data_IF_679947299465
#
_entry.id   IF_679947299465
#
_cell.length_a   1.000
_cell.length_b   1.000
_cell.length_c   1.000
_cell.angle_alpha   90.00
_cell.angle_beta   90.00
_cell.angle_gamma   90.00
#
_symmetry.space_group_name_H-M   'P 1'
#
loop_
_entity.id
_entity.type
_entity.pdbx_description
1 polymer ?
#
# COMPACT_ATOMS: atom_id res chain seq x y z
N UNK A 1 13.98 39.32 -22.42
CA UNK A 1 14.97 39.11 -21.79
C UNK A 1 14.30 39.05 -20.33
N UNK A 2 14.73 37.64 -19.50
CA UNK A 2 14.23 37.21 -18.53
C UNK A 2 14.63 38.23 -17.05
N UNK A 3 14.20 39.48 -16.85
CA UNK A 3 14.37 40.34 -16.09
C UNK A 3 15.08 39.65 -14.22
N UNK A 4 14.16 38.61 -14.08
CA UNK A 4 14.34 37.93 -12.88
C UNK A 4 16.09 36.93 -12.80
N UNK A 5 16.24 36.58 -14.10
CA UNK A 5 17.34 36.23 -13.97
C UNK A 5 18.76 37.28 -14.68
N UNK A 6 18.83 37.89 -15.32
CA UNK A 6 19.35 39.17 -15.80
C UNK A 6 19.47 40.40 -14.75
N UNK A 7 18.98 40.81 -13.63
CA UNK A 7 18.60 41.60 -13.18
C UNK A 7 18.56 41.77 -11.56
N UNK A 8 17.49 41.03 -11.74
CA UNK A 8 17.17 40.87 -10.21
C UNK A 8 17.90 39.85 -9.33
N UNK A 9 17.94 38.84 -9.46
CA UNK A 9 18.90 37.84 -8.97
C UNK A 9 20.28 38.16 -8.52
N UNK A 10 21.12 38.78 -9.69
CA UNK A 10 22.64 39.12 -9.22
C UNK A 10 22.77 40.66 -8.43
N UNK A 11 21.43 41.24 -8.57
CA UNK A 11 21.28 42.73 -7.55
C UNK A 11 21.02 42.32 -6.37
N UNK A 12 20.65 41.08 -5.58
CA UNK A 12 20.13 40.59 -4.62
C UNK A 12 21.01 39.65 -4.35
N UNK A 13 21.72 38.99 -5.17
CA UNK A 13 22.91 37.81 -4.67
C UNK A 13 24.05 38.81 -3.80
N UNK A 14 24.36 40.42 -4.30
CA UNK A 14 25.30 41.20 -3.68
C UNK A 14 24.62 41.42 -2.31
N UNK A 15 23.68 42.00 -2.14
CA UNK A 15 23.35 42.40 -1.40
C UNK A 15 23.02 41.43 -0.01
N UNK A 16 22.66 40.59 -0.46
CA UNK A 16 22.41 39.25 0.64
C UNK A 16 24.51 38.58 0.84
N UNK A 17 25.32 38.79 0.01
CA UNK A 17 26.80 38.66 0.00
C UNK A 17 27.34 39.45 0.95
N UNK A 18 26.62 40.88 0.94
CA UNK A 18 26.77 41.87 1.98
C UNK A 18 26.81 41.68 3.31
N UNK A 19 25.83 40.87 3.68
CA UNK A 19 25.49 40.32 5.36
C UNK A 19 24.12 41.31 5.46
N UNK A 20 23.43 41.76 4.48
CA UNK A 20 22.25 42.72 4.52
C UNK A 20 20.93 41.74 5.11
N UNK A 21 20.05 42.21 5.64
CA UNK A 21 18.91 41.29 5.88
C UNK A 21 17.80 41.93 4.62
N UNK A 22 16.98 41.05 5.07
CA UNK A 22 15.62 41.19 3.69
C UNK A 22 15.13 42.80 3.90
N UNK A 23 14.91 43.59 4.93
CA UNK A 23 14.25 44.83 5.21
C UNK A 23 15.30 45.49 4.62
N UNK A 24 16.38 45.64 5.11
CA UNK A 24 17.69 46.55 4.83
C UNK A 24 17.49 46.62 3.48
N UNK A 25 17.59 45.70 3.08
CA UNK A 25 17.81 45.26 1.37
C UNK A 25 16.68 46.17 0.74
N UNK A 26 15.89 45.44 1.29
CA UNK A 26 14.26 46.45 0.63
C UNK A 26 14.12 47.94 0.53
N UNK A 27 14.72 48.45 1.56
CA UNK A 27 14.77 49.38 1.82
C UNK A 27 15.84 50.07 0.57
N UNK A 28 17.02 49.99 0.52
CA UNK A 28 17.93 50.19 -0.13
C UNK A 28 17.92 50.22 -1.68
N UNK A 29 17.21 49.24 -1.79
CA UNK A 29 16.48 48.93 -3.32
C UNK A 29 15.60 50.09 -3.59
N UNK A 30 14.81 50.27 -2.89
CA UNK A 30 13.78 51.18 -2.72
C UNK A 30 14.26 52.43 -2.89
N UNK A 31 15.17 52.80 -1.86
CA UNK A 31 15.99 54.34 -1.95
C UNK A 31 16.81 54.47 -3.72
N UNK A 32 17.21 53.55 -4.54
CA UNK A 32 17.97 53.52 -5.24
C UNK A 32 16.90 53.55 -6.90
N UNK A 33 16.24 52.68 -6.60
CA UNK A 33 15.24 51.90 -7.66
C UNK A 33 13.64 52.84 -8.06
N UNK A 34 13.22 53.02 -6.53
CA UNK A 34 12.08 53.35 -6.40
C UNK A 34 11.39 52.00 -5.62
N UNK A 35 10.22 52.36 -4.90
CA UNK A 35 9.27 51.53 -3.99
C UNK A 35 8.74 50.68 -4.54
N UNK A 36 8.21 50.45 -5.98
CA UNK A 36 8.01 49.39 -6.79
C UNK A 36 9.14 48.33 -7.41
N UNK A 37 10.62 48.91 -7.25
CA UNK A 37 11.48 47.90 -8.41
C UNK A 37 11.54 46.85 -7.57
N UNK A 38 11.71 46.62 -6.97
CA UNK A 38 11.41 44.76 -6.33
C UNK A 38 10.86 44.86 -5.11
N UNK A 39 9.68 43.96 -5.32
CA UNK A 39 8.84 43.94 -3.65
C UNK A 39 9.67 42.83 -3.11
N UNK A 40 9.08 43.33 -1.74
CA UNK A 40 9.73 42.46 -0.42
C UNK A 40 9.32 41.18 -0.77
N UNK A 41 8.41 40.43 -1.84
CA UNK A 41 7.82 38.88 -1.52
C UNK A 41 9.02 38.81 -2.44
N UNK A 42 9.84 39.32 -3.45
CA UNK A 42 10.52 39.06 -4.43
C UNK A 42 11.88 38.41 -3.53
N UNK A 43 12.15 39.51 -2.68
CA UNK A 43 13.49 39.55 -1.78
C UNK A 43 13.58 38.09 -0.65
N UNK A 44 12.70 38.10 -0.36
CA UNK A 44 12.46 36.93 0.82
C UNK A 44 12.35 35.71 0.08
N UNK A 45 11.67 35.50 -0.77
CA UNK A 45 12.00 34.36 -2.23
C UNK A 45 13.21 33.93 -2.90
N UNK A 46 14.33 35.01 -2.54
CA UNK A 46 15.27 34.95 -3.62
C UNK A 46 16.36 34.73 -2.72
N UNK A 47 16.30 35.08 -0.94
CA UNK A 47 17.21 35.06 0.10
C UNK A 47 16.52 34.02 0.50
N UNK A 48 15.96 33.12 0.66
CA UNK A 48 15.47 31.69 1.25
C UNK A 48 16.24 30.97 0.06
N UNK A 49 16.27 31.16 -1.12
CA UNK A 49 16.98 30.17 -2.12
C UNK A 49 18.41 30.38 -1.99
N UNK A 50 19.27 31.51 -1.65
CA UNK A 50 20.22 31.81 -1.36
C UNK A 50 20.78 30.90 -0.37
N UNK A 51 19.65 30.72 0.83
CA UNK A 51 20.22 30.21 2.54
C UNK A 51 20.02 28.44 2.25
N UNK A 52 19.04 28.29 1.41
CA UNK A 52 18.90 27.15 0.61
C UNK A 52 20.31 26.15 -0.10
N UNK A 53 20.75 27.05 -0.71
CA UNK A 53 21.59 26.75 -1.96
C UNK A 53 23.24 26.55 -1.14
N UNK A 54 23.54 27.95 -0.03
CA UNK A 54 24.48 27.57 1.27
C UNK A 54 24.80 26.28 1.98
N UNK A 55 23.18 25.63 2.71
CA UNK A 55 23.27 24.72 3.34
C UNK A 55 23.55 23.29 2.30
N UNK A 56 23.09 23.39 1.46
CA UNK A 56 23.08 22.29 0.43
C UNK A 56 24.83 22.39 0.32
N UNK A 57 25.54 23.55 -0.20
CA UNK A 57 26.90 23.44 -0.09
C UNK A 57 27.65 22.78 1.23
N UNK A 58 27.00 23.56 2.20
CA UNK A 58 27.52 23.03 3.61
C UNK A 58 27.61 21.71 3.88
N UNK A 59 26.65 21.13 3.68
CA UNK A 59 26.05 19.51 3.78
C UNK A 59 26.58 18.85 2.77
N UNK A 60 27.25 19.31 1.32
CA UNK A 60 28.50 19.08 0.84
C UNK A 60 29.84 18.82 1.13
N UNK A 61 30.38 19.73 1.64
CA UNK A 61 31.85 19.79 2.41
C UNK A 61 31.70 19.29 3.37
N UNK A 62 30.72 19.07 4.41
CA UNK A 62 30.83 17.84 5.20
C UNK A 62 30.74 16.79 5.26
N UNK A 63 30.15 16.00 3.76
CA UNK A 63 30.58 14.68 3.37
C UNK A 63 32.06 14.28 3.72
N UNK A 64 32.22 13.34 4.89
CA UNK A 64 33.89 12.05 4.79
C UNK A 64 34.50 12.31 4.09
N UNK A 65 35.75 12.85 4.99
CA UNK A 65 37.33 12.85 4.55
C UNK A 65 37.28 12.20 3.43
N UNK A 66 37.80 12.60 2.05
CA UNK A 66 37.83 10.93 0.53
C UNK A 66 39.06 10.85 1.66
N UNK A 67 38.45 8.91 1.02
CA UNK A 67 39.58 7.73 1.34
C UNK A 67 40.58 8.00 0.57
N UNK A 68 40.28 8.23 -0.89
CA UNK A 68 41.04 8.71 -2.12
C UNK A 68 40.86 10.12 -3.05
N UNK A 69 41.94 10.38 -3.81
CA UNK A 69 42.17 11.56 -4.53
C UNK A 69 41.04 11.21 -6.13
N UNK A 70 40.90 12.65 -6.96
CA UNK A 70 40.47 12.32 -8.40
C UNK A 70 41.43 11.63 -8.92
N UNK A 71 42.64 12.09 -8.52
CA UNK A 71 43.96 11.90 -9.69
C UNK A 71 43.93 10.13 -9.85
N UNK A 72 43.85 9.38 -8.56
CA UNK A 72 44.25 8.41 -8.06
C UNK A 72 43.12 7.66 -8.71
N UNK A 73 41.68 7.58 -8.81
CA UNK A 73 40.81 7.66 -9.90
C UNK A 73 40.88 7.39 -10.83
N UNK A 74 41.53 8.18 -11.91
CA UNK A 74 41.70 8.58 -13.01
C UNK A 74 42.85 7.74 -13.58
N UNK A 75 43.91 7.31 -12.64
CA UNK A 75 44.96 6.70 -13.32
C UNK A 75 44.22 5.10 -12.73
N UNK A 76 43.78 5.06 -12.02
CA UNK A 76 43.55 3.63 -11.38
C UNK A 76 42.46 2.56 -12.63
N UNK A 77 41.60 3.89 -13.49
CA UNK A 77 40.90 3.14 -14.68
C UNK A 77 42.03 3.52 -15.95
N UNK A 78 43.11 4.60 -15.74
CA UNK A 78 43.58 4.29 -17.24
C UNK A 78 45.02 2.96 -17.32
N UNK A 79 44.99 2.85 -15.98
CA UNK A 79 46.00 1.71 -15.84
C UNK A 79 45.40 0.16 -15.84
N UNK A 80 43.52 -0.15 -15.37
CA UNK A 80 43.18 -1.00 -15.27
C UNK A 80 42.06 -0.67 -16.60
N UNK A 81 42.14 -0.68 -18.05
CA UNK A 81 40.57 -0.01 -18.58
C UNK A 81 40.15 -1.67 -19.03
N UNK A 82 40.38 -2.82 -18.33
CA UNK A 82 39.78 -3.85 -18.58
C UNK A 82 38.81 -4.22 -17.61
N UNK A 83 39.32 -3.84 -16.28
CA UNK A 83 38.68 -3.96 -14.98
C UNK A 83 36.69 -3.08 -14.77
N UNK A 84 36.10 -4.11 -14.52
CA UNK A 84 34.82 -3.53 -14.19
C UNK A 84 34.58 -2.57 -12.54
N UNK A 85 33.65 -2.56 -12.74
CA UNK A 85 33.53 -1.11 -11.32
C UNK A 85 33.52 -2.41 -9.84
N UNK A 86 33.66 -3.49 -9.99
CA UNK A 86 33.67 -3.86 -8.88
C UNK A 86 35.36 -4.37 -8.32
N UNK A 87 36.17 -4.96 -9.64
CA UNK A 87 37.21 -4.86 -9.94
C UNK A 87 37.94 -3.51 -9.10
N UNK A 88 37.53 -2.25 -10.04
CA UNK A 88 38.08 -0.92 -9.21
C UNK A 88 37.87 -0.28 -7.86
N UNK A 89 36.64 -1.02 -7.46
CA UNK A 89 36.41 -0.98 -6.36
C UNK A 89 36.82 -1.64 -5.05
N UNK A 90 37.45 -2.75 -5.98
CA UNK A 90 38.48 -3.83 -4.97
C UNK A 90 39.71 -2.91 -4.89
N UNK A 91 40.37 -2.50 -5.72
CA UNK A 91 41.74 -2.04 -5.92
C UNK A 91 41.18 -0.47 -4.93
N UNK A 92 40.30 0.03 -5.00
CA UNK A 92 40.77 1.24 -4.71
C UNK A 92 40.07 1.33 -2.99
N UNK A 93 39.54 0.00 -1.82
CA UNK A 93 39.36 -0.69 -1.00
C UNK A 93 37.83 0.51 -0.47
N UNK A 94 37.15 0.14 -1.29
CA UNK A 94 36.06 1.06 -1.52
C UNK A 94 34.80 0.40 -2.20
N UNK A 95 33.41 1.39 -1.47
CA UNK A 95 32.44 0.61 -2.55
C UNK A 95 32.15 0.72 -4.13
N UNK A 96 30.98 0.30 -4.66
CA UNK A 96 31.06 0.46 -5.90
C UNK A 96 30.51 1.33 -6.33
N UNK A 97 29.61 2.06 -5.36
CA UNK A 97 28.69 2.64 -5.60
C UNK A 97 29.48 4.41 -5.16
N UNK A 98 30.74 4.17 -4.64
CA UNK A 98 31.58 5.02 -4.06
C UNK A 98 32.38 5.50 -5.15
N UNK A 99 32.78 4.63 -6.11
CA UNK A 99 33.20 4.46 -7.44
C UNK A 99 32.15 5.04 -8.43
N UNK A 100 30.73 5.02 -8.63
CA UNK A 100 30.07 5.08 -9.91
C UNK A 100 29.71 6.93 -9.00
N UNK A 101 29.62 7.09 -8.25
CA UNK A 101 29.68 8.43 -7.57
C UNK A 101 30.37 9.49 -7.81
N UNK A 102 31.90 8.90 -7.60
CA UNK A 102 33.30 9.72 -7.75
C UNK A 102 32.90 10.14 -9.33
N UNK A 103 32.75 8.91 -9.99
CA UNK A 103 33.46 9.01 -11.77
C UNK A 103 32.14 10.42 -12.17
N UNK A 104 30.98 10.16 -11.38
CA UNK A 104 30.42 11.25 -11.94
C UNK A 104 30.13 12.35 -11.48
N UNK A 105 30.58 12.54 -10.40
CA UNK A 105 31.70 13.59 -9.67
C UNK A 105 32.69 14.50 -10.89
N UNK A 106 33.59 13.81 -11.43
CA UNK A 106 34.54 14.08 -11.72
C UNK A 106 34.17 14.39 -13.63
N UNK A 107 33.33 13.69 -13.75
CA UNK A 107 32.97 14.19 -15.44
C UNK A 107 31.72 15.40 -15.60
N UNK A 108 31.37 16.01 -14.13
CA UNK A 108 30.45 16.96 -14.12
C UNK A 108 30.34 17.60 -14.82
N UNK A 109 31.87 18.73 -14.85
CA UNK A 109 31.91 19.94 -15.69
C UNK A 109 32.53 19.55 -17.23
N UNK A 110 32.02 18.29 -17.98
CA UNK A 110 32.93 17.76 -18.96
C UNK A 110 33.43 16.56 -18.69
N UNK A 111 33.45 15.78 -19.87
CA UNK A 111 34.33 14.10 -19.35
C UNK A 111 35.75 14.19 -20.04
N UNK A 112 35.97 14.07 -19.00
CA UNK A 112 37.26 13.73 -18.08
C UNK A 112 37.92 12.44 -18.26
N UNK A 113 36.76 11.34 -17.72
CA UNK A 113 37.25 10.30 -18.14
C UNK A 113 36.42 9.28 -18.70
N UNK A 114 36.91 8.49 -19.37
CA UNK A 114 35.92 7.85 -20.63
C UNK A 114 35.90 6.12 -19.92
N UNK A 115 34.91 6.11 -19.03
CA UNK A 115 35.01 4.47 -18.29
C UNK A 115 33.75 3.57 -19.19
N UNK A 116 33.51 3.29 -19.82
CA UNK A 116 32.40 2.24 -20.44
C UNK A 116 32.21 1.05 -19.40
N UNK A 117 30.59 1.23 -18.85
CA UNK A 117 30.33 0.40 -17.53
C UNK A 117 30.26 -0.89 -18.42
N UNK A 118 30.61 -1.48 -18.09
CA UNK A 118 31.10 -3.33 -18.32
C UNK A 118 29.99 -3.76 -17.55
N UNK A 119 29.04 -4.14 -17.60
CA UNK A 119 27.60 -4.87 -17.14
C UNK A 119 28.62 -6.23 -16.80
N UNK A 120 28.64 -7.07 -15.62
CA UNK A 120 28.56 -8.36 -14.77
C UNK A 120 27.29 -9.30 -15.61
N UNK A 121 26.53 -8.91 -16.22
CA UNK A 121 25.47 -9.66 -16.94
C UNK A 121 25.82 -9.90 -18.82
N UNK A 122 26.50 -8.98 -19.24
CA UNK A 122 26.88 -9.41 -20.71
C UNK A 122 28.04 -10.44 -21.05
N UNK A 123 28.69 -10.90 -20.07
CA UNK A 123 29.98 -11.89 -20.28
C UNK A 123 29.47 -13.54 -19.74
N UNK A 124 28.35 -13.59 -18.86
CA UNK A 124 27.94 -14.74 -18.67
C UNK A 124 26.83 -15.21 -19.58
N UNK A 125 26.41 -14.53 -21.07
CA UNK A 125 25.88 -15.61 -21.99
C UNK A 125 26.96 -16.42 -23.09
N UNK A 126 28.12 -16.18 -22.84
CA UNK A 126 29.47 -17.20 -23.31
C UNK A 126 29.76 -18.21 -22.73
N UNK A 127 28.51 -18.87 -22.00
CA UNK A 127 28.86 -20.06 -21.37
C UNK A 127 28.75 -21.50 -22.29
N UNK A 128 29.33 -21.26 -23.25
CA UNK A 128 29.29 -22.32 -24.37
C UNK A 128 29.84 -23.89 -23.78
N UNK A 129 30.19 -24.07 -22.66
CA UNK A 129 30.79 -25.30 -22.52
C UNK A 129 30.31 -26.06 -21.49
N UNK A 130 28.97 -25.46 -20.68
CA UNK A 130 27.99 -26.81 -20.26
C UNK A 130 27.01 -27.68 -20.93
N UNK A 131 27.03 -28.87 -20.56
CA UNK A 131 26.71 -29.91 -21.04
C UNK A 131 25.51 -29.24 -21.51
N UNK A 132 24.58 -29.66 -22.42
CA UNK A 132 22.89 -29.32 -22.96
C UNK A 132 22.20 -30.08 -22.79
N UNK A 133 21.45 -30.03 -21.71
CA UNK A 133 20.21 -31.13 -21.48
C UNK A 133 19.38 -31.70 -22.31
N UNK A 134 19.44 -30.95 -23.90
CA UNK A 134 18.39 -31.24 -24.81
C UNK A 134 19.24 -31.01 -25.64
N UNK A 135 19.06 -31.12 -27.20
CA UNK A 135 19.58 -31.00 -28.46
C UNK A 135 18.67 -29.51 -28.86
N UNK A 136 19.40 -28.91 -29.66
CA UNK A 136 18.50 -27.52 -30.66
C UNK A 136 17.74 -28.24 -31.56
N UNK A 137 17.87 -29.39 -32.31
CA UNK A 137 16.71 -30.27 -32.64
C UNK A 137 15.46 -31.06 -32.16
N UNK A 138 15.92 -30.83 -30.58
CA UNK A 138 14.51 -31.17 -30.11
C UNK A 138 13.67 -30.44 -30.00
N UNK A 139 13.94 -29.02 -29.02
CA UNK A 139 13.49 -28.12 -28.51
C UNK A 139 12.77 -27.03 -30.06
N UNK A 140 13.56 -27.71 -31.01
CA UNK A 140 12.49 -26.86 -32.31
C UNK A 140 11.08 -27.55 -32.87
N UNK A 141 11.68 -29.02 -32.50
CA UNK A 141 10.68 -29.84 -32.92
C UNK A 141 9.49 -29.75 -31.61
N UNK A 142 9.86 -29.89 -30.53
CA UNK A 142 8.52 -29.64 -29.02
C UNK A 142 8.25 -28.61 -29.66
N UNK A 143 8.44 -27.08 -29.73
CA UNK A 143 7.89 -25.73 -30.12
C UNK A 143 6.89 -26.06 -31.75
N UNK A 144 7.36 -26.70 -32.75
CA UNK A 144 6.50 -26.37 -34.03
C UNK A 144 5.22 -27.85 -33.80
N UNK A 145 6.03 -28.91 -32.83
CA UNK A 145 4.86 -30.06 -32.62
C UNK A 145 3.47 -29.05 -31.92
N UNK A 146 4.12 -28.79 -31.04
CA UNK A 146 2.85 -28.11 -30.02
C UNK A 146 3.00 -26.48 -29.58
N UNK A 147 2.16 -25.82 -31.20
CA UNK A 147 2.26 -24.86 -30.81
C UNK A 147 1.24 -23.78 -30.03
N UNK A 148 0.35 -24.49 -29.61
CA UNK A 148 -0.36 -23.90 -28.53
C UNK A 148 0.08 -23.79 -26.81
N UNK A 149 1.05 -24.40 -26.47
CA UNK A 149 1.83 -24.67 -25.47
C UNK A 149 2.32 -23.37 -24.90
N UNK A 150 2.19 -23.13 -23.38
CA UNK A 150 3.48 -21.97 -22.59
C UNK A 150 4.32 -22.85 -22.44
N UNK A 151 5.17 -21.55 -22.04
CA UNK A 151 6.45 -22.23 -21.17
C UNK A 151 6.64 -23.13 -20.31
N UNK A 152 5.99 -23.28 -19.48
CA UNK A 152 6.04 -24.30 -18.41
C UNK A 152 5.35 -25.45 -18.97
N UNK A 153 4.06 -25.40 -19.84
CA UNK A 153 4.41 -26.78 -20.31
C UNK A 153 5.31 -27.65 -21.24
N UNK A 154 5.70 -26.27 -21.85
CA UNK A 154 7.03 -26.95 -22.50
C UNK A 154 8.05 -27.23 -21.80
N UNK A 155 8.61 -26.79 -20.54
CA UNK A 155 9.85 -27.12 -19.62
C UNK A 155 9.04 -28.29 -19.02
N UNK A 156 8.20 -28.60 -18.44
CA UNK A 156 7.85 -29.91 -18.26
C UNK A 156 7.62 -30.72 -19.34
N UNK A 157 7.54 -30.83 -20.46
CA UNK A 157 7.56 -31.94 -21.80
C UNK A 157 9.59 -32.12 -21.61
N UNK A 158 10.27 -31.08 -21.47
CA UNK A 158 11.47 -30.93 -21.82
C UNK A 158 12.10 -31.54 -20.39
N UNK A 159 11.38 -31.90 -19.25
CA UNK A 159 11.74 -32.02 -17.73
C UNK A 159 13.22 -30.69 -17.48
N UNK A 160 12.51 -29.95 -17.32
CA UNK A 160 13.39 -28.60 -16.85
C UNK A 160 12.81 -27.51 -16.60
N UNK A 161 14.24 -26.62 -16.37
CA UNK A 161 13.22 -25.02 -15.56
C UNK A 161 13.42 -24.79 -17.18
N UNK A 162 11.52 -23.58 -16.43
CA UNK A 162 11.72 -22.52 -17.64
C UNK A 162 12.22 -21.64 -18.12
N UNK A 163 13.83 -21.39 -17.08
CA UNK A 163 14.60 -20.85 -17.35
C UNK A 163 15.28 -21.02 -18.60
N UNK A 164 15.82 -22.46 -18.58
CA UNK A 164 16.36 -23.59 -19.23
C UNK A 164 15.75 -23.44 -21.22
N UNK A 165 14.49 -23.72 -21.05
CA UNK A 165 13.86 -22.73 -22.61
C UNK A 165 13.57 -21.81 -23.07
N UNK A 166 13.78 -20.75 -21.93
CA UNK A 166 14.12 -19.05 -22.50
C UNK A 166 15.95 -19.29 -23.32
N UNK A 167 16.60 -19.79 -22.42
CA UNK A 167 18.25 -19.46 -22.44
C UNK A 167 18.05 -20.17 -24.11
N UNK A 168 17.88 -21.28 -23.93
CA UNK A 168 18.03 -21.87 -25.46
C UNK A 168 17.34 -21.64 -26.51
N UNK A 169 16.15 -21.22 -26.44
CA UNK A 169 15.34 -20.53 -27.37
C UNK A 169 16.10 -18.80 -27.67
N UNK A 170 17.06 -18.14 -27.26
CA UNK A 170 17.79 -17.28 -27.19
C UNK A 170 18.69 -17.99 -28.55
N UNK A 171 19.49 -18.82 -27.84
CA UNK A 171 20.67 -19.56 -28.41
C UNK A 171 20.55 -19.96 -29.94
N UNK A 172 19.20 -20.72 -30.16
CA UNK A 172 18.97 -21.16 -31.22
C UNK A 172 18.66 -20.58 -32.15
N UNK A 173 18.17 -19.02 -31.90
CA UNK A 173 17.61 -17.92 -32.54
C UNK A 173 18.98 -16.55 -32.92
N UNK A 174 20.00 -17.21 -32.45
CA UNK A 174 21.20 -16.23 -32.10
C UNK A 174 22.06 -15.93 -33.59
N UNK A 175 22.17 -17.09 -34.66
CA UNK A 175 22.27 -16.90 -35.86
C UNK A 175 21.33 -16.74 -36.71
N UNK A 176 19.90 -15.94 -36.15
CA UNK A 176 18.88 -16.00 -37.35
C UNK A 176 17.82 -16.66 -36.57
N UNK A 177 16.73 -16.38 -37.12
CA UNK A 177 14.85 -16.70 -36.35
C UNK A 177 15.34 -18.18 -37.07
N UNK A 178 15.21 -19.30 -35.99
CA UNK A 178 15.41 -20.59 -36.60
C UNK A 178 13.49 -21.19 -35.95
N UNK A 179 13.17 -20.48 -34.84
CA UNK A 179 12.19 -21.09 -34.28
C UNK A 179 11.22 -19.36 -33.97
N UNK A 180 10.26 -19.79 -34.41
CA UNK A 180 9.08 -18.39 -33.81
C UNK A 180 8.16 -19.19 -32.82
N UNK A 181 8.44 -18.76 -31.54
CA UNK A 181 8.03 -18.41 -30.04
C UNK A 181 7.35 -17.48 -29.93
N UNK A 182 6.19 -17.24 -29.66
CA UNK A 182 4.89 -16.25 -29.04
C UNK A 182 4.93 -16.39 -27.56
N UNK A 183 5.55 -15.36 -27.22
CA UNK A 183 5.46 -15.80 -25.78
C UNK A 183 3.60 -15.62 -25.12
N UNK A 184 3.28 -16.96 -24.92
CA UNK A 184 1.60 -17.08 -24.42
C UNK A 184 2.09 -16.79 -22.94
N UNK A 185 2.23 -15.62 -22.61
CA UNK A 185 1.63 -15.11 -21.42
C UNK A 185 0.01 -15.42 -21.07
N UNK A 186 0.48 -16.12 -20.13
CA UNK A 186 -1.56 -16.28 -19.13
C UNK A 186 -1.65 -14.59 -18.94
N UNK A 187 -2.84 -14.62 -19.62
CA UNK A 187 -3.48 -13.57 -19.55
C UNK A 187 -4.34 -13.71 -17.96
N UNK A 188 -4.14 -11.89 -17.79
CA UNK A 188 -4.78 -11.87 -16.44
C UNK A 188 -6.19 -12.76 -16.49
N UNK A 189 -6.53 -13.71 -15.59
CA UNK A 189 -7.51 -14.72 -16.03
C UNK A 189 -7.35 -16.28 -16.48
N UNK A 190 -6.26 -16.44 -16.91
CA UNK A 190 -6.17 -17.62 -18.25
C UNK A 190 -5.68 -18.82 -17.08
N UNK A 191 -6.49 -19.57 -16.22
CA UNK A 191 -6.63 -20.42 -14.90
C UNK A 191 -5.45 -21.35 -15.76
N UNK A 192 -4.39 -22.71 -14.62
CA UNK A 192 -3.63 -22.98 -14.59
C UNK A 192 -4.25 -24.78 -14.72
N UNK A 193 -5.99 -25.06 -15.05
CA UNK A 193 -6.79 -25.63 -15.56
C UNK A 193 -7.66 -25.29 -16.30
N UNK A 194 -7.63 -26.37 -17.11
CA UNK A 194 -9.55 -26.05 -17.95
C UNK A 194 -10.57 -26.26 -17.18
N UNK A 195 -11.67 -25.97 -17.97
CA UNK A 195 -12.78 -25.98 -17.11
C UNK A 195 -13.36 -27.28 -17.39
N UNK A 196 -12.68 -28.87 -18.16
CA UNK A 196 -13.11 -29.92 -17.92
C UNK A 196 -12.16 -30.36 -16.91
N UNK A 197 -11.52 -29.96 -16.83
CA UNK A 197 -10.96 -30.34 -15.34
C UNK A 197 -10.94 -30.31 -14.10
N UNK A 198 -11.72 -29.01 -13.77
CA UNK A 198 -12.19 -28.54 -12.76
C UNK A 198 -13.98 -29.48 -12.94
N UNK A 199 -14.34 -29.52 -13.94
CA UNK A 199 -15.89 -30.41 -13.90
C UNK A 199 -15.69 -31.83 -13.64
N UNK A 200 -14.68 -32.37 -13.39
CA UNK A 200 -14.02 -33.60 -13.89
C UNK A 200 -13.94 -33.80 -12.28
N UNK A 201 -12.85 -33.14 -11.57
CA UNK A 201 -12.19 -33.04 -10.15
C UNK A 201 -13.64 -33.04 -9.64
N UNK A 202 -14.56 -31.91 -9.62
CA UNK A 202 -15.76 -31.82 -8.50
C UNK A 202 -16.71 -33.15 -8.73
N UNK A 203 -16.92 -33.49 -9.74
CA UNK A 203 -18.32 -34.56 -10.20
C UNK A 203 -17.26 -35.71 -9.57
N UNK A 204 -16.09 -35.99 -9.85
CA UNK A 204 -15.28 -37.32 -9.17
C UNK A 204 -15.14 -37.22 -7.29
N UNK A 205 -15.67 -35.94 -6.97
CA UNK A 205 -14.52 -35.60 -5.21
C UNK A 205 -15.80 -35.00 -5.14
N UNK A 206 -17.38 -35.31 -4.82
CA UNK A 206 -18.57 -33.97 -4.81
C UNK A 206 -18.12 -33.49 -2.92
N UNK A 207 -17.69 -34.38 -2.14
CA UNK A 207 -17.19 -34.24 -0.89
C UNK A 207 -16.08 -32.82 -0.61
N UNK A 208 -15.13 -32.66 -1.61
CA UNK A 208 -14.20 -31.91 -1.27
C UNK A 208 -14.50 -30.32 -1.16
N UNK A 209 -13.92 -29.79 -0.28
CA UNK A 209 -14.16 -28.11 -0.08
C UNK A 209 -13.42 -27.63 -1.15
N UNK A 210 -13.75 -26.12 -1.37
CA UNK A 210 -13.14 -25.33 -2.33
C UNK A 210 -11.57 -25.08 -1.65
N UNK A 211 -11.35 -25.33 -0.85
CA UNK A 211 -10.01 -24.79 -0.10
C UNK A 211 -9.14 -26.44 -1.40
N UNK A 212 -9.29 -27.46 -1.07
CA UNK A 212 -8.99 -28.88 -1.49
C UNK A 212 -9.19 -28.80 -2.85
N UNK A 213 -9.95 -28.24 -3.48
CA UNK A 213 -10.30 -28.01 -4.63
C UNK A 213 -8.42 -27.25 -5.13
N UNK A 214 -9.03 -25.80 -4.51
CA UNK A 214 -7.65 -24.68 -4.63
C UNK A 214 -6.50 -25.63 -4.86
N UNK A 215 -6.20 -26.29 -3.74
CA UNK A 215 -4.62 -27.30 -3.74
C UNK A 215 -4.61 -28.33 -4.68
N UNK A 216 -5.73 -28.67 -5.42
CA UNK A 216 -5.38 -30.16 -6.61
C UNK A 216 -5.33 -29.67 -7.55
N UNK A 217 -5.84 -28.00 -7.83
CA UNK A 217 -5.91 -26.90 -8.88
C UNK A 217 -4.57 -26.28 -8.97
N UNK A 218 -3.76 -25.68 -7.75
CA UNK A 218 -2.35 -25.19 -7.64
C UNK A 218 -3.02 -24.02 -7.62
N UNK A 219 -4.20 -23.08 -7.44
CA UNK A 219 -4.81 -22.26 -8.04
C UNK A 219 -5.25 -21.08 -6.53
N UNK A 220 -5.58 -19.97 -6.53
CA UNK A 220 -6.52 -19.58 -4.90
C UNK A 220 -8.11 -20.11 -5.21
N UNK A 221 -8.58 -20.24 -3.84
CA UNK A 221 -9.89 -20.91 -3.73
C UNK A 221 -10.82 -19.41 -4.07
N UNK A 222 -10.36 -18.35 -4.41
CA UNK A 222 -11.33 -17.71 -4.94
C UNK A 222 -11.52 -17.57 -6.46
N UNK A 223 -10.27 -18.19 -7.28
CA UNK A 223 -10.10 -18.48 -8.24
C UNK A 223 -11.35 -19.94 -8.54
N UNK A 224 -10.82 -20.78 -8.05
CA UNK A 224 -11.90 -22.04 -8.45
C UNK A 224 -13.42 -21.27 -7.92
N UNK A 225 -13.54 -20.87 -6.71
CA UNK A 225 -15.02 -20.07 -6.88
C UNK A 225 -15.64 -19.41 -7.86
N UNK A 226 -14.60 -18.43 -8.42
CA UNK A 226 -15.46 -17.49 -9.67
C UNK A 226 -15.28 -18.49 -10.74
N UNK A 227 -14.57 -19.32 -11.36
CA UNK A 227 -14.35 -20.24 -12.24
C UNK A 227 -15.98 -21.06 -12.41
N UNK A 228 -15.93 -21.90 -11.12
CA UNK A 228 -17.25 -22.78 -10.96
C UNK A 228 -18.95 -21.69 -11.53
N UNK A 229 -18.42 -20.54 -11.32
CA UNK A 229 -19.57 -19.74 -11.10
C UNK A 229 -19.56 -19.15 -13.26
N UNK A 230 -18.48 -19.11 -13.25
CA UNK A 230 -18.29 -18.51 -14.92
C UNK A 230 -18.94 -20.49 -15.54
N UNK A 231 -18.40 -21.12 -15.37
CA UNK A 231 -18.82 -22.77 -15.91
C UNK A 231 -20.18 -22.86 -15.78
N UNK A 232 -20.88 -22.83 -14.96
CA UNK A 232 -22.20 -22.46 -14.59
C UNK A 232 -23.31 -21.29 -15.13
N UNK A 233 -22.85 -20.66 -15.86
CA UNK A 233 -23.01 -19.55 -16.32
C UNK A 233 -24.24 -19.79 -17.55
N UNK A 234 -23.75 -20.53 -18.21
CA UNK A 234 -24.70 -20.82 -19.25
C UNK A 234 -25.50 -22.01 -18.95
N UNK A 235 -25.98 -22.71 -17.97
CA UNK A 235 -26.31 -23.74 -17.11
C UNK A 235 -25.59 -24.65 -16.09
N UNK A 236 -26.14 -25.61 -15.76
CA UNK A 236 -25.87 -25.98 -14.43
C UNK A 236 -25.08 -27.37 -15.51
N UNK A 237 -23.54 -27.11 -15.04
CA UNK A 237 -22.40 -28.09 -15.99
C UNK A 237 -21.76 -28.43 -14.75
N UNK A 238 -21.62 -28.23 -13.23
CA UNK A 238 -20.77 -28.56 -12.06
C UNK A 238 -22.00 -28.33 -11.14
N UNK A 239 -22.39 -29.46 -10.24
CA UNK A 239 -23.19 -29.49 -9.24
C UNK A 239 -22.47 -29.59 -8.18
N UNK A 240 -21.79 -28.39 -7.76
CA UNK A 240 -20.83 -27.80 -6.39
C UNK A 240 -21.67 -26.99 -5.22
N UNK A 241 -21.54 -27.84 -4.40
CA UNK A 241 -22.15 -27.53 -3.15
C UNK A 241 -21.21 -26.84 -2.16
N UNK A 242 -21.64 -25.48 -1.85
CA UNK A 242 -20.57 -24.89 -1.61
C UNK A 242 -20.71 -24.68 -0.03
N UNK A 243 -19.46 -25.96 0.41
CA UNK A 243 -19.43 -26.37 2.08
C UNK A 243 -18.57 -25.24 2.17
N UNK A 244 -19.03 -24.74 3.06
CA UNK A 244 -18.05 -23.23 4.04
C UNK A 244 -17.19 -23.67 5.01
N UNK A 245 -16.01 -23.22 5.58
CA UNK A 245 -14.85 -23.87 6.56
C UNK A 245 -15.77 -23.62 7.56
N UNK A 246 -16.46 -24.42 8.22
CA UNK A 246 -15.97 -24.32 10.18
C UNK A 246 -16.74 -23.20 11.09
N UNK A 247 -17.57 -22.10 9.85
CA UNK A 247 -18.52 -21.24 10.87
C UNK A 247 -19.60 -22.02 11.28
N UNK A 248 -20.41 -22.38 12.03
CA UNK A 248 -21.64 -23.03 12.30
C UNK A 248 -22.49 -22.91 11.45
N UNK A 249 -22.93 -23.76 10.57
CA UNK A 249 -24.38 -23.43 9.73
C UNK A 249 -24.90 -22.48 9.81
N UNK A 250 -24.62 -21.70 8.49
CA UNK A 250 -24.88 -20.38 9.24
C UNK A 250 -26.50 -20.36 9.28
N UNK A 251 -27.38 -20.31 10.18
CA UNK A 251 -28.41 -20.07 10.22
C UNK A 251 -29.04 -18.72 9.62
N UNK A 252 -28.67 -18.26 8.68
CA UNK A 252 -28.91 -17.11 7.80
C UNK A 252 -28.78 -17.86 6.26
N UNK A 253 -28.72 -19.04 6.25
CA UNK A 253 -28.89 -19.94 4.94
C UNK A 253 -30.48 -20.08 4.56
N UNK A 254 -30.89 -19.45 3.34
CA UNK A 254 -32.56 -19.43 2.68
C UNK A 254 -32.86 -20.78 3.52
N UNK A 255 -32.36 -21.99 3.10
CA UNK A 255 -33.32 -22.89 3.38
C UNK A 255 -33.51 -23.32 4.74
N UNK A 256 -32.41 -23.05 5.56
CA UNK A 256 -32.95 -23.09 7.15
C UNK A 256 -34.05 -21.76 7.30
N UNK A 257 -33.91 -20.61 6.73
CA UNK A 257 -34.94 -19.88 7.04
C UNK A 257 -36.30 -20.27 6.41
N UNK A 258 -36.14 -21.16 5.63
CA UNK A 258 -37.19 -21.84 4.69
C UNK A 258 -38.01 -22.56 5.74
N UNK A 259 -37.21 -23.48 6.22
CA UNK A 259 -37.80 -24.80 6.72
C UNK A 259 -38.49 -24.24 7.93
N UNK A 260 -37.26 -23.39 9.04
CA UNK A 260 -38.31 -22.69 10.00
C UNK A 260 -39.07 -21.94 9.92
N UNK A 261 -39.45 -21.39 8.74
CA UNK A 261 -40.83 -20.62 8.82
C UNK A 261 -41.73 -21.65 8.12
N UNK A 262 -41.73 -22.33 7.56
CA UNK A 262 -42.67 -23.43 7.30
C UNK A 262 -43.34 -24.82 8.82
N UNK A 263 -41.89 -24.82 9.45
CA UNK A 263 -42.29 -25.40 10.88
C UNK A 263 -42.64 -24.67 11.90
N UNK A 264 -43.16 -23.15 11.39
CA UNK A 264 -43.33 -22.28 12.12
C UNK A 264 -43.91 -21.00 11.91
N UNK A 265 -45.46 -21.44 11.52
CA UNK A 265 -45.93 -20.18 10.25
C UNK A 265 -46.87 -18.57 10.94
N UNK A 266 -46.23 -18.85 12.58
CA UNK A 266 -46.68 -17.83 13.39
C UNK A 266 -45.64 -16.81 13.50
N UNK A 267 -44.38 -17.57 13.50
CA UNK A 267 -43.51 -16.31 13.63
C UNK A 267 -43.14 -15.43 12.93
N UNK A 268 -43.01 -14.25 13.76
CA UNK A 268 -42.58 -12.84 12.88
C UNK A 268 -41.07 -12.47 12.55
N UNK A 269 -40.91 -11.34 12.23
CA UNK A 269 -39.29 -11.01 11.93
C UNK A 269 -38.61 -11.06 12.68
N UNK A 270 -39.15 -10.55 13.85
CA UNK A 270 -38.26 -10.20 15.25
C UNK A 270 -37.87 -11.56 15.56
N UNK A 271 -39.01 -12.51 16.13
CA UNK A 271 -38.75 -13.32 16.38
C UNK A 271 -37.33 -14.40 15.86
N UNK A 272 -37.65 -14.73 14.13
CA UNK A 272 -37.21 -15.40 13.52
C UNK A 272 -35.30 -14.70 13.60
N UNK A 273 -35.07 -13.35 13.32
CA UNK A 273 -33.93 -12.55 13.67
C UNK A 273 -33.36 -13.01 15.24
N UNK A 274 -33.81 -13.53 16.23
CA UNK A 274 -33.72 -14.01 17.84
C UNK A 274 -33.29 -15.63 17.37
N UNK A 275 -34.23 -16.79 16.56
CA UNK A 275 -33.61 -18.15 16.62
C UNK A 275 -32.43 -18.34 15.53
N UNK A 276 -32.32 -17.00 14.45
CA UNK A 276 -31.03 -17.39 13.33
C UNK A 276 -30.00 -16.51 13.86
N UNK A 277 -30.07 -15.79 15.40
CA UNK A 277 -29.14 -15.06 15.42
C UNK A 277 -28.36 -14.00 13.88
N UNK A 278 -29.78 -13.58 13.94
CA UNK A 278 -29.02 -12.64 12.78
C UNK A 278 -29.79 -10.99 12.90
N UNK A 279 -29.36 -10.14 12.08
CA UNK A 279 -29.99 -9.35 12.54
C UNK A 279 -31.29 -9.45 11.51
N UNK A 280 -32.32 -8.21 11.73
CA UNK A 280 -33.95 -8.13 11.71
C UNK A 280 -33.57 -7.88 9.85
N UNK A 281 -32.50 -7.04 9.73
CA UNK A 281 -32.25 -6.43 7.95
C UNK A 281 -31.91 -7.63 7.33
N UNK A 282 -31.22 -8.92 8.07
CA UNK A 282 -30.70 -9.19 7.41
C UNK A 282 -31.79 -10.65 7.13
N UNK A 283 -32.63 -11.22 8.20
CA UNK A 283 -33.39 -11.93 7.81
C UNK A 283 -34.35 -11.57 6.60
N UNK A 284 -35.19 -10.27 6.91
CA UNK A 284 -36.00 -9.46 5.88
C UNK A 284 -35.06 -9.42 4.44
N UNK A 285 -33.79 -9.29 4.46
CA UNK A 285 -33.26 -9.88 3.53
C UNK A 285 -33.17 -11.14 2.11
N UNK A 286 -33.27 -12.15 3.60
CA UNK A 286 -33.39 -13.36 2.83
C UNK A 286 -34.91 -13.89 2.77
N UNK A 287 -35.93 -13.24 3.71
CA UNK A 287 -37.42 -13.66 3.06
C UNK A 287 -37.56 -13.17 1.58
N UNK A 288 -36.73 -11.62 1.07
CA UNK A 288 -37.46 -10.85 0.06
C UNK A 288 -36.91 -11.79 -0.94
N UNK A 289 -35.88 -12.80 -0.84
CA UNK A 289 -35.11 -13.67 -1.39
C UNK A 289 -36.34 -15.00 -2.23
N UNK A 290 -37.18 -15.71 -0.95
CA UNK A 290 -37.78 -17.01 -0.46
C UNK A 290 -38.59 -16.26 -1.77
N UNK A 291 -39.39 -15.12 -1.92
CA UNK A 291 -40.26 -14.44 -2.06
C UNK A 291 -40.53 -14.71 -4.09
N UNK A 292 -40.05 -15.88 -5.01
CA UNK A 292 -40.44 -16.30 -5.77
C UNK A 292 -41.42 -16.93 -6.32
N UNK A 293 -42.53 -17.32 -5.46
CA UNK A 293 -43.50 -18.32 -6.03
C UNK A 293 -44.68 -18.21 -4.97
N UNK A 294 -44.81 -18.83 -3.39
CA UNK A 294 -45.94 -19.55 -3.24
C UNK A 294 -46.49 -19.67 -1.78
N UNK A 295 -45.43 -18.83 -1.37
CA UNK A 295 -45.83 -17.92 0.62
C UNK A 295 -46.17 -16.54 0.60
N UNK A 296 -47.02 -16.34 0.82
CA UNK A 296 -47.90 -15.25 1.56
C UNK A 296 -47.33 -13.97 2.26
N UNK A 297 -46.07 -13.39 1.98
CA UNK A 297 -45.68 -12.65 3.23
C UNK A 297 -46.34 -11.23 3.34
N UNK A 298 -47.49 -10.94 2.86
CA UNK A 298 -48.60 -9.92 3.33
C UNK A 298 -48.24 -9.83 5.08
N UNK A 299 -48.13 -11.21 5.86
CA UNK A 299 -48.13 -10.91 7.23
C UNK A 299 -46.60 -10.41 7.45
N UNK A 300 -45.73 -10.43 7.05
CA UNK A 300 -44.43 -9.65 7.18
C UNK A 300 -44.07 -8.37 7.30
N UNK A 301 -45.59 -7.45 5.90
CA UNK A 301 -45.30 -6.37 5.70
C UNK A 301 -45.42 -5.25 6.67
N UNK A 302 -46.38 -5.75 7.85
CA UNK A 302 -47.21 -5.09 8.66
C UNK A 302 -46.42 -4.22 9.94
N UNK A 303 -44.81 -5.08 10.13
CA UNK A 303 -43.78 -4.13 10.84
C UNK A 303 -43.61 -2.97 9.94
N UNK A 304 -43.05 -3.13 8.68
CA UNK A 304 -42.67 -2.00 7.96
C UNK A 304 -43.74 -0.52 7.72
N UNK A 305 -45.09 -1.12 8.06
CA UNK A 305 -46.52 0.23 7.32
C UNK A 305 -46.74 0.50 8.81
N UNK A 306 -46.30 0.45 9.86
CA UNK A 306 -46.38 2.03 10.61
C UNK A 306 -45.31 2.88 9.84
N UNK A 307 -45.40 3.33 8.81
CA UNK A 307 -45.46 4.75 7.99
C UNK A 307 -46.16 5.76 8.83
N UNK A 308 -45.44 6.05 9.35
CA UNK A 308 -46.01 7.40 9.67
C UNK A 308 -45.66 8.30 8.60
N UNK A 309 -46.88 9.05 7.95
CA UNK A 309 -46.32 9.75 6.72
C UNK A 309 -44.97 9.96 6.90
N UNK A 310 -44.43 10.12 5.41
CA UNK A 310 -43.18 10.81 5.19
C UNK A 310 -43.02 12.05 5.68
N UNK A 311 -42.90 13.11 6.59
CA UNK A 311 -42.43 14.40 6.74
C UNK A 311 -42.36 15.14 5.01
N UNK A 312 -43.19 15.83 5.21
CA UNK A 312 -43.02 16.77 4.15
C UNK A 312 -41.82 17.64 4.50
N UNK A 313 -41.78 18.28 3.08
CA UNK A 313 -40.35 19.40 3.22
C UNK A 313 -40.56 20.65 4.56
N UNK A 314 -41.97 20.98 4.25
CA UNK A 314 -42.59 21.95 5.37
C UNK A 314 -42.82 21.08 6.73
N UNK A 315 -42.75 19.77 7.04
CA UNK A 315 -42.43 19.56 8.26
C UNK A 315 -41.34 19.53 8.94
N UNK A 316 -40.45 19.39 7.78
CA UNK A 316 -39.16 18.99 8.03
C UNK A 316 -38.41 20.50 8.29
N UNK A 317 -39.07 21.78 7.66
CA UNK A 317 -38.30 23.11 7.76
C UNK A 317 -38.74 23.45 9.46
N UNK A 318 -39.98 23.33 10.00
CA UNK A 318 -40.73 23.47 10.83
C UNK A 318 -40.05 23.14 12.15
N UNK A 319 -39.95 21.55 11.84
CA UNK A 319 -38.73 20.85 12.90
C UNK A 319 -38.10 21.57 13.51
N UNK A 320 -36.90 21.59 12.18
CA UNK A 320 -35.78 22.17 12.53
C UNK A 320 -35.44 23.45 12.92
N UNK A 321 -36.82 24.52 12.19
CA UNK A 321 -36.39 25.54 12.98
C UNK A 321 -36.92 26.01 14.13
N UNK A 322 -38.23 25.19 14.72
CA UNK A 322 -37.81 24.73 16.07
C UNK A 322 -37.44 24.27 17.03
N UNK A 323 -36.40 23.59 16.74
CA UNK A 323 -35.57 22.85 17.50
C UNK A 323 -33.88 23.11 16.95
N UNK A 324 -33.80 24.52 16.70
CA UNK A 324 -32.12 24.41 15.72
C UNK A 324 -31.04 24.37 16.54
N UNK A 325 -30.73 23.91 18.34
CA UNK A 325 -30.39 23.12 19.01
C UNK A 325 -30.06 21.80 18.57
N UNK A 326 -30.60 21.34 18.31
CA UNK A 326 -30.37 19.98 18.12
C UNK A 326 -29.64 19.42 16.92
N UNK A 327 -28.95 18.43 17.08
CA UNK A 327 -28.23 17.42 16.18
C UNK A 327 -28.76 17.01 15.05
N UNK A 328 -28.18 15.98 14.01
CA UNK A 328 -28.79 15.45 12.55
C UNK A 328 -29.59 14.16 13.32
N UNK A 329 -28.90 13.44 13.94
CA UNK A 329 -29.86 12.31 14.71
C UNK A 329 -30.66 12.87 15.75
N UNK A 330 -30.86 13.28 16.91
CA UNK A 330 -32.18 13.89 17.57
C UNK A 330 -33.22 14.28 16.49
N UNK A 331 -32.45 15.48 15.70
CA UNK A 331 -33.75 15.96 14.44
C UNK A 331 -34.64 14.39 13.82
N UNK A 332 -33.79 13.66 13.22
CA UNK A 332 -33.82 12.54 13.14
C UNK A 332 -34.65 11.37 13.36
N UNK A 333 -34.91 11.24 14.95
CA UNK A 333 -35.47 10.39 15.62
C UNK A 333 -36.88 10.74 16.05
N UNK A 334 -36.84 12.46 16.40
CA UNK A 334 -38.27 13.13 16.08
C UNK A 334 -38.87 13.05 14.75
N UNK A 335 -38.37 12.90 13.77
CA UNK A 335 -38.96 13.37 12.75
C UNK A 335 -39.06 11.59 12.24
N UNK A 336 -38.67 10.79 12.67
CA UNK A 336 -38.87 8.90 13.04
C UNK A 336 -38.66 8.77 11.45
N UNK A 337 -37.24 9.35 11.07
CA UNK A 337 -36.57 9.01 9.84
C UNK A 337 -35.45 8.63 10.04
N UNK A 338 -34.55 7.92 8.95
CA UNK A 338 -32.82 7.91 9.11
C UNK A 338 -32.36 8.99 9.26
N UNK A 339 -31.03 9.37 10.04
CA UNK A 339 -30.20 10.49 10.33
C UNK A 339 -29.41 10.45 8.79
N UNK A 340 -29.40 9.80 7.92
CA UNK A 340 -28.46 9.73 6.51
C UNK A 340 -30.33 10.71 5.64
N UNK A 341 -31.23 9.79 5.91
CA UNK A 341 -32.56 10.62 5.13
C UNK A 341 -32.73 12.35 4.92
N UNK A 342 -32.69 12.22 6.82
CA UNK A 342 -32.81 13.90 7.16
C UNK A 342 -31.94 14.78 6.59
N UNK A 343 -30.52 14.16 6.73
CA UNK A 343 -29.02 15.00 5.92
C UNK A 343 -29.36 15.20 4.47
N UNK A 344 -30.10 14.15 3.92
CA UNK A 344 -30.50 14.39 2.29
C UNK A 344 -31.13 15.17 2.04
N UNK A 345 -32.43 15.02 2.83
CA UNK A 345 -33.67 16.21 2.47
C UNK A 345 -33.14 17.56 3.02
N UNK A 346 -32.60 17.96 4.28
CA UNK A 346 -31.69 18.83 4.21
C UNK A 346 -31.09 19.78 2.88
N UNK A 347 -30.30 18.94 2.62
CA UNK A 347 -29.32 19.61 1.59
C UNK A 347 -30.43 19.50 0.28
N UNK A 348 -31.55 18.95 -0.05
CA UNK A 348 -32.17 18.99 -0.83
C UNK A 348 -33.58 20.44 -0.96
N UNK A 349 -33.75 20.66 0.48
CA UNK A 349 -34.79 21.80 0.59
C UNK A 349 -33.43 23.05 0.09
N UNK A 350 -32.66 22.92 1.02
CA UNK A 350 -31.47 23.87 0.72
C UNK A 350 -30.70 23.86 -0.82
N UNK A 351 -30.98 23.32 -1.31
CA UNK A 351 -30.74 23.36 -3.25
C UNK A 351 -31.54 23.85 -3.99
N UNK A 352 -32.93 24.03 -3.83
CA UNK A 352 -34.11 24.86 -4.59
C UNK A 352 -34.28 26.30 -3.68
N UNK A 353 -34.35 26.55 -2.63
CA UNK A 353 -34.45 27.50 -1.80
C UNK A 353 -33.58 27.30 -0.39
N UNK A 354 -32.29 28.72 0.00
CA UNK A 354 -32.13 28.51 0.93
C UNK A 354 -32.96 28.85 2.38
N UNK A 355 -33.54 27.71 2.82
CA UNK A 355 -34.86 28.18 3.81
C UNK A 355 -34.36 27.52 5.12
N UNK A 356 -33.40 26.77 4.75
CA UNK A 356 -33.12 26.30 6.28
C UNK A 356 -31.46 26.79 7.17
N UNK A 357 -31.47 27.18 7.91
CA UNK A 357 -30.38 27.38 8.50
C UNK A 357 -29.82 26.49 9.55
N UNK A 358 -29.67 25.48 8.89
CA UNK A 358 -29.03 24.51 9.99
C UNK A 358 -27.62 24.66 10.13
N UNK A 359 -27.11 25.36 10.81
CA UNK A 359 -25.59 25.37 11.45
C UNK A 359 -25.32 23.54 12.07
N UNK A 360 -24.95 22.96 11.03
CA UNK A 360 -24.56 21.82 10.96
C UNK A 360 -23.30 22.05 12.33
N UNK A 361 -23.68 21.96 13.62
CA UNK A 361 -22.75 21.69 14.65
C UNK A 361 -21.42 20.86 14.71
N UNK A 362 -21.20 20.28 13.79
CA UNK A 362 -20.04 19.12 13.66
C UNK A 362 -19.05 19.67 12.40
N UNK A 363 -19.78 20.92 12.61
CA UNK A 363 -18.60 21.72 10.66
C UNK A 363 -18.77 23.18 11.36
N UNK A 364 -18.93 23.66 12.46
CA UNK A 364 -19.03 24.79 13.02
C UNK A 364 -17.27 24.74 13.78
N UNK A 365 -16.01 25.30 13.07
CA UNK A 365 -14.81 25.77 13.06
C UNK A 365 -14.14 23.94 13.36
N UNK A 366 -13.87 23.34 12.54
CA UNK A 366 -13.14 22.30 12.21
C UNK A 366 -11.81 23.68 11.43
N UNK A 367 -11.04 23.63 12.77
CA UNK A 367 -10.02 24.31 12.05
C UNK A 367 -9.27 23.43 11.05
N UNK A 368 -9.00 23.99 9.94
CA UNK A 368 -8.16 22.80 8.72
C UNK A 368 -7.06 22.17 9.63
N UNK A 369 -7.39 20.95 9.66
CA UNK A 369 -6.08 20.35 9.91
C UNK A 369 -4.63 20.19 9.12
N UNK A 370 -4.35 21.05 9.02
CA UNK A 370 -3.17 21.53 8.39
C UNK A 370 -1.96 21.06 8.74
N UNK A 371 -1.09 20.81 7.90
CA UNK A 371 0.28 20.76 7.86
C UNK A 371 0.85 21.37 8.79
N UNK A 372 0.83 22.49 8.79
CA UNK A 372 1.57 23.72 9.71
C UNK A 372 0.82 23.19 11.18
N UNK A 373 -0.33 23.61 11.68
CA UNK A 373 -1.09 22.86 12.59
C UNK A 373 -0.33 21.45 13.23
N UNK A 374 -0.50 20.71 12.95
CA UNK A 374 0.41 19.63 13.16
C UNK A 374 1.63 19.53 13.30
N UNK A 375 2.52 20.17 12.41
CA UNK A 375 3.83 20.04 13.21
C UNK A 375 4.09 21.42 14.21
N UNK A 376 3.22 22.27 14.41
CA UNK A 376 3.39 22.96 15.43
C UNK A 376 2.54 22.12 17.31
N UNK A 377 1.64 21.43 16.66
CA UNK A 377 1.02 20.67 17.60
C UNK A 377 2.35 19.56 17.94
N UNK A 378 2.93 18.87 17.16
CA UNK A 378 3.82 18.35 17.55
C UNK A 378 5.36 18.65 17.97
N UNK A 379 5.94 19.85 17.82
CA UNK A 379 6.69 20.60 18.50
C UNK A 379 6.23 20.73 19.58
N UNK A 380 5.29 21.55 20.17
CA UNK A 380 4.95 22.02 21.11
C UNK A 380 4.17 20.28 22.29
N UNK A 381 4.50 19.84 22.00
CA UNK A 381 4.35 18.47 22.57
C UNK A 381 4.83 17.45 22.06
N UNK A 382 6.11 17.18 22.05
CA UNK A 382 7.20 16.21 21.53
C UNK A 382 6.64 14.73 22.68
N UNK A 383 6.57 14.89 23.65
CA UNK A 383 6.26 13.88 24.75
C UNK A 383 5.21 12.87 23.91
N UNK A 384 4.34 13.73 23.45
CA UNK A 384 3.05 12.73 23.59
C UNK A 384 2.29 11.38 22.33
N UNK A 385 1.93 11.02 22.63
CA UNK A 385 2.07 9.66 21.69
C UNK A 385 1.02 10.20 20.66
N UNK A 386 0.91 9.09 19.60
CA UNK A 386 0.07 9.56 18.39
C UNK A 386 -1.77 9.76 18.43
N UNK A 387 -2.20 8.73 19.96
CA UNK A 387 -3.52 8.92 20.25
C UNK A 387 -3.60 9.82 20.99
N UNK A 388 -2.82 10.57 21.65
CA UNK A 388 -2.85 12.02 22.53
C UNK A 388 -2.99 13.13 21.56
N UNK A 389 -2.08 12.99 20.65
CA UNK A 389 -2.01 14.39 19.68
C UNK A 389 -3.42 14.35 18.63
N UNK A 390 -4.05 12.91 18.47
CA UNK A 390 -4.81 12.84 17.91
C UNK A 390 -6.59 13.62 18.67
N UNK A 391 -6.69 13.32 20.19
CA UNK A 391 -7.49 13.80 20.87
C UNK A 391 -7.25 15.12 21.10
N UNK A 392 -6.13 15.97 21.37
CA UNK A 392 -6.00 17.55 20.72
C UNK A 392 -6.40 17.95 19.69
N UNK A 393 -6.02 17.55 18.78
CA UNK A 393 -6.18 17.71 17.28
C UNK A 393 -7.43 17.04 16.95
N UNK A 394 -8.62 16.82 17.64
CA UNK A 394 -10.07 16.11 17.40
C UNK A 394 -10.05 15.28 16.04
N UNK A 395 -8.89 14.36 15.91
CA UNK A 395 -8.82 13.34 14.42
C UNK A 395 -8.12 11.77 15.23
N UNK A 396 -8.82 11.17 14.48
CA UNK A 396 -8.26 9.79 14.46
C UNK A 396 -6.45 9.52 14.49
N UNK A 397 -5.87 8.39 15.61
CA UNK A 397 -4.75 8.25 15.57
C UNK A 397 -3.77 8.00 14.51
N UNK A 398 -4.54 7.05 13.54
CA UNK A 398 -4.49 7.26 11.95
C UNK A 398 -4.32 8.36 11.27
N UNK A 399 -5.01 8.98 11.07
CA UNK A 399 -4.78 10.66 10.77
C UNK A 399 -3.78 11.11 10.56
N UNK A 400 -3.28 11.33 12.05
CA UNK A 400 -2.25 11.90 12.44
C UNK A 400 -1.13 11.26 11.92
N UNK A 401 -0.88 9.94 12.32
CA UNK A 401 0.52 9.16 11.61
C UNK A 401 0.55 9.42 10.28
N UNK A 402 -0.66 9.52 8.98
CA UNK A 402 -0.50 9.35 7.67
C UNK A 402 -0.02 10.88 7.59
N UNK A 403 -0.52 11.84 8.53
CA UNK A 403 0.04 13.14 7.85
C UNK A 403 1.53 13.42 8.31
N UNK A 404 1.76 13.01 9.54
CA UNK A 404 3.05 13.20 10.30
C UNK A 404 4.09 12.47 9.26
N UNK A 405 3.68 11.17 8.37
CA UNK A 405 4.57 10.17 7.56
C UNK A 405 4.66 11.24 6.26
N UNK A 406 3.38 11.80 5.59
CA UNK A 406 3.22 12.46 4.58
C UNK A 406 4.30 13.87 4.69
N UNK A 407 4.38 14.53 5.92
CA UNK A 407 4.94 15.75 6.15
C UNK A 407 6.84 15.27 6.30
N UNK A 408 6.54 14.28 6.65
CA UNK A 408 8.30 14.38 6.79
C UNK A 408 9.22 13.44 5.42
N UNK A 409 8.09 12.91 4.98
CA UNK A 409 8.99 12.09 3.47
C UNK A 409 8.92 13.72 2.80
N UNK A 410 7.83 14.69 2.66
CA UNK A 410 7.82 15.94 1.63
C UNK A 410 8.56 16.72 2.15
N UNK A 411 8.90 17.41 3.47
CA UNK A 411 10.28 18.09 3.76
C UNK A 411 10.82 17.92 5.06
N UNK A 412 10.81 16.84 5.86
CA UNK A 412 11.82 16.98 6.71
C UNK A 412 11.55 17.31 7.72
N UNK A 413 10.27 17.85 7.98
CA UNK A 413 10.10 19.14 9.07
C UNK A 413 9.36 18.91 10.29
N UNK A 414 8.69 17.57 10.63
CA UNK A 414 7.92 17.34 11.68
C UNK A 414 8.82 16.41 12.64
N UNK A 415 10.25 16.38 12.44
CA UNK A 415 10.86 15.44 13.41
C UNK A 415 10.66 14.78 14.60
N UNK A 416 8.85 14.08 14.10
CA UNK A 416 8.33 12.86 15.30
C UNK A 416 8.60 11.95 14.69
N UNK A 417 9.50 11.08 16.09
CA UNK A 417 9.59 9.51 16.11
C UNK A 417 8.19 9.38 16.67
N UNK A 418 7.76 8.28 15.89
CA UNK A 418 6.65 7.59 16.34
C UNK A 418 6.67 6.95 17.73
N UNK A 419 6.27 7.09 19.00
CA UNK A 419 6.12 6.67 20.32
C UNK A 419 5.16 6.11 20.11
N UNK A 420 4.87 5.05 20.32
CA UNK A 420 4.06 3.96 20.83
C UNK A 420 3.53 4.02 22.34
N UNK A 421 2.01 3.84 22.68
CA UNK A 421 1.85 4.63 23.76
C UNK A 421 1.88 3.28 24.75
N UNK A 422 2.82 2.20 24.46
CA UNK A 422 3.30 1.61 25.75
C UNK A 422 4.57 1.41 26.15
N UNK A 423 4.33 2.44 27.58
CA UNK A 423 5.74 2.69 28.12
C UNK A 423 6.76 2.37 28.20
N UNK A 424 7.97 2.77 27.56
CA UNK A 424 9.12 2.58 27.52
C UNK A 424 10.00 1.54 27.34
N UNK A 425 9.37 0.34 26.64
CA UNK A 425 9.62 -0.98 26.13
C UNK A 425 10.25 -1.24 24.94
N UNK A 426 11.59 -0.39 24.31
CA UNK A 426 11.64 -0.45 23.04
C UNK A 426 12.22 -2.07 22.50
N UNK A 427 11.59 -2.54 22.40
CA UNK A 427 11.79 -4.26 21.82
C UNK A 427 12.92 -3.96 20.56
N UNK A 428 13.98 -3.40 20.75
CA UNK A 428 15.32 -3.51 20.01
C UNK A 428 16.39 -5.32 19.62
N UNK A 429 16.82 -4.56 19.23
CA UNK A 429 17.46 -6.17 18.77
C UNK A 429 18.82 -6.30 19.96
N UNK A 430 19.44 -4.96 20.85
CA UNK A 430 20.43 -4.96 21.47
C UNK A 430 19.39 -5.52 22.89
N UNK A 431 18.39 -5.33 23.84
CA UNK A 431 17.28 -5.50 24.43
C UNK A 431 17.42 -7.26 24.30
N UNK A 432 16.91 -7.42 23.08
CA UNK A 432 16.27 -9.10 23.23
C UNK A 432 17.49 -10.08 23.25
N UNK A 433 18.50 -9.50 22.63
CA UNK A 433 20.04 -9.97 22.30
C UNK A 433 20.62 -10.44 24.22
N UNK A 434 20.29 -9.10 25.27
CA UNK A 434 21.02 -8.70 26.08
C UNK A 434 19.92 -9.69 27.15
N UNK A 435 18.66 -9.88 26.82
CA UNK A 435 18.22 -10.49 27.74
C UNK A 435 17.82 -12.16 27.27
N UNK A 436 18.38 -12.61 26.18
CA UNK A 436 18.43 -14.02 25.92
C UNK A 436 20.01 -14.41 26.43
N UNK A 437 21.01 -13.59 26.59
CA UNK A 437 22.34 -14.06 26.65
C UNK A 437 22.03 -13.95 28.36
N UNK A 438 21.84 -13.34 29.08
CA UNK A 438 21.77 -13.36 30.74
C UNK A 438 20.28 -14.21 31.16
N UNK A 439 19.29 -15.25 30.07
CA UNK A 439 18.57 -15.84 30.61
C UNK A 439 18.27 -17.07 29.40
N UNK A 440 19.71 -17.94 29.33
CA UNK A 440 19.87 -19.48 27.85
C UNK A 440 18.33 -19.93 28.33
N UNK A 441 18.02 -20.34 29.52
CA UNK A 441 16.93 -20.62 29.36
C UNK A 441 15.20 -20.58 29.28
N UNK A 442 14.64 -18.85 28.40
CA UNK A 442 14.13 -18.41 28.17
C UNK A 442 13.77 -18.92 26.87
N UNK A 443 12.14 -20.01 26.79
CA UNK A 443 11.74 -20.19 25.84
C UNK A 443 11.07 -19.17 24.98
N UNK A 444 10.45 -19.20 23.58
CA UNK A 444 9.86 -18.17 22.80
C UNK A 444 8.93 -17.28 23.71
N UNK A 445 8.19 -18.25 24.45
CA UNK A 445 6.57 -18.08 25.25
C UNK A 445 7.25 -16.86 26.42
N UNK A 446 8.15 -17.43 26.91
CA UNK A 446 8.62 -16.50 28.13
C UNK A 446 9.20 -14.96 27.32
N UNK A 447 9.68 -15.05 26.44
CA UNK A 447 10.80 -14.02 25.98
C UNK A 447 9.24 -13.17 25.20
N UNK A 448 8.76 -13.68 24.67
CA UNK A 448 7.20 -12.63 24.65
C UNK A 448 6.48 -12.34 25.61
N UNK A 449 6.34 -12.37 26.50
CA UNK A 449 5.60 -12.23 27.87
C UNK A 449 6.60 -10.86 28.42
N UNK A 450 7.67 -11.74 28.37
CA UNK A 450 8.70 -10.42 29.19
C UNK A 450 8.93 -8.87 27.80
N UNK A 451 8.49 -9.34 26.49
CA UNK A 451 8.73 -8.25 25.80
C UNK A 451 7.28 -7.71 25.33
N UNK A 452 6.19 -7.90 26.03
CA UNK A 452 5.19 -7.35 25.52
C UNK A 452 4.62 -7.56 24.73
N UNK A 453 5.19 -8.63 23.50
CA UNK A 453 4.74 -8.69 21.86
C UNK A 453 4.33 -10.45 21.70
N UNK A 454 3.55 -10.60 20.55
CA UNK A 454 3.56 -11.61 19.63
C UNK A 454 5.07 -12.64 19.93
N UNK A 455 4.65 -14.13 19.75
CA UNK A 455 6.20 -14.62 19.81
C UNK A 455 6.18 -14.98 18.23
N UNK A 456 5.31 -14.55 17.38
CA UNK A 456 5.45 -14.34 15.77
C UNK A 456 6.79 -13.21 16.11
N UNK A 457 6.64 -12.59 16.83
CA UNK A 457 7.33 -11.03 16.31
C UNK A 457 8.95 -11.44 16.61
N UNK A 458 9.05 -12.12 18.08
CA UNK A 458 10.03 -12.73 19.23
C UNK A 458 10.79 -13.24 17.60
N UNK A 459 10.09 -14.35 17.33
CA UNK A 459 10.80 -15.07 16.36
C UNK A 459 10.86 -14.59 14.87
N UNK A 460 10.35 -13.64 14.35
CA UNK A 460 10.90 -12.82 13.25
C UNK A 460 11.98 -12.37 12.97
N UNK A 461 12.14 -11.68 14.59
CA UNK A 461 13.10 -10.43 14.83
C UNK A 461 14.20 -11.37 15.09
N UNK A 462 14.48 -13.05 15.61
CA UNK A 462 15.37 -13.40 16.48
C UNK A 462 16.08 -14.04 14.77
N UNK A 463 15.30 -14.40 14.12
CA UNK A 463 15.37 -14.69 12.71
C UNK A 463 16.50 -13.62 11.86
N UNK A 464 15.87 -12.84 11.69
CA UNK A 464 17.05 -11.68 11.18
C UNK A 464 18.19 -10.78 11.81
N UNK A 465 18.06 -11.22 13.41
CA UNK A 465 19.28 -11.33 14.27
C UNK A 465 20.24 -12.19 14.02
N UNK A 466 19.96 -13.40 13.92
CA UNK A 466 21.00 -14.85 13.22
C UNK A 466 21.40 -14.69 11.95
N UNK A 467 20.85 -13.67 10.76
CA UNK A 467 21.01 -13.93 9.57
C UNK A 467 22.34 -12.56 9.45
N UNK A 468 22.00 -11.81 10.17
CA UNK A 468 22.76 -10.43 9.99
C UNK A 468 24.29 -10.78 10.68
N UNK A 469 24.54 -11.51 11.61
CA UNK A 469 25.97 -11.94 12.11
C UNK A 469 25.74 -12.78 13.46
N UNK A 470 26.56 -13.64 13.57
CA UNK A 470 26.88 -15.04 14.85
C UNK A 470 26.78 -14.14 16.21
N UNK A 471 25.75 -13.25 16.45
CA UNK A 471 25.47 -12.85 17.63
C UNK A 471 25.13 -13.20 18.65
N UNK A 472 24.11 -14.15 18.33
CA UNK A 472 22.92 -15.01 19.13
C UNK A 472 22.66 -16.85 18.80
N UNK A 473 23.28 -17.26 19.89
CA UNK A 473 22.92 -18.81 19.14
C UNK A 473 21.38 -19.39 19.98
N UNK A 474 20.23 -18.66 19.19
CA UNK A 474 18.91 -19.30 20.26
C UNK A 474 18.61 -20.63 19.13
N UNK A 475 18.60 -21.23 19.99
CA UNK A 475 18.17 -22.85 19.53
C UNK A 475 16.94 -23.24 20.10
N UNK A 476 15.95 -23.02 19.22
CA UNK A 476 14.04 -23.30 19.47
C UNK A 476 14.21 -24.69 20.43
N UNK A 477 14.06 -24.47 21.81
CA UNK A 477 13.59 -25.41 22.71
C UNK A 477 12.08 -25.16 22.34
N UNK A 478 12.15 -26.44 22.40
CA UNK A 478 10.40 -27.23 22.18
C UNK A 478 9.47 -26.65 23.27
#
# INVERSE_FOLDING_TARGET
>A
MDVEKTFIKPTLRLYFDKGLNELETHLEISAKFGAYAITLKTIKKWFKKFRANILRIESCKNAAKLKFTDEFLIDLINNNPNLDMRGLAKLADTSISTISTRLKQINKDGEKVQYSYKNTNSDNFKNSNRPKKFTDEFLINLINSNPELNLSELASLADCAIETIIIRLREVNSNGERVKYTSKKLQKGDTRFTDEYLINLINQNPELKIKELAKLCDSAPSTISHRIKQINMDGERVKYIYKSSGKSASKSSIEFLTDLINKNPSLNVSELSKLTNSSISTVYRLLKRIDTGDIEINRFKSYSNRVKPVPTDEDLIELINANSSLNIRELALIANISASAMSYKIKQINSLEPRINYINKFQSKKKKFTDEYLIELVTQNPSLSMAELGKLANVSDKTIYRRLKQVNIDFNRANYIRKNTSEDFKFTDDFLINLINNNPEFNLKKLAEICKVSTSTVYKRLKKINKDEERVVYIKKR
#
